data_IF_125342456296
#
_entry.id   IF_125342456296
#
_cell.length_a   1.000
_cell.length_b   1.000
_cell.length_c   1.000
_cell.angle_alpha   90.00
_cell.angle_beta   90.00
_cell.angle_gamma   90.00
#
_symmetry.space_group_name_H-M   'P 1'
#
loop_
_entity.id
_entity.type
_entity.pdbx_description
1 polymer ?
#
# COMPACT_ATOMS: atom_id res chain seq x y z
N UNK A 1 -29.78 -61.76 -63.31
CA UNK A 1 -29.23 -61.07 -64.31
C UNK A 1 -27.55 -60.93 -63.31
N UNK A 2 -26.45 -61.41 -63.47
CA UNK A 2 -25.04 -61.52 -63.03
C UNK A 2 -24.52 -59.76 -64.09
N UNK A 3 -24.15 -59.46 -62.65
CA UNK A 3 -23.26 -58.50 -62.99
C UNK A 3 -21.64 -58.38 -62.86
N UNK A 4 -20.64 -58.45 -64.16
CA UNK A 4 -19.62 -59.23 -63.39
C UNK A 4 -18.50 -58.04 -62.91
N UNK A 5 -17.44 -58.27 -62.15
CA UNK A 5 -16.74 -57.35 -61.31
C UNK A 5 -15.79 -57.02 -62.33
N UNK A 6 -15.05 -55.27 -62.71
CA UNK A 6 -14.10 -55.03 -63.46
C UNK A 6 -12.63 -55.39 -62.79
N UNK A 7 -11.90 -55.36 -63.83
CA UNK A 7 -10.65 -56.41 -63.64
C UNK A 7 -9.36 -55.42 -62.45
N UNK A 8 -8.87 -56.13 -62.12
CA UNK A 8 -7.67 -55.36 -61.10
C UNK A 8 -6.59 -54.59 -61.60
N UNK A 9 -6.09 -53.68 -61.55
CA UNK A 9 -5.13 -52.74 -62.13
C UNK A 9 -3.79 -53.09 -61.09
N UNK A 10 -2.51 -53.23 -61.81
CA UNK A 10 -1.54 -53.10 -61.11
C UNK A 10 -0.90 -52.33 -60.07
N UNK A 11 -0.20 -52.48 -59.17
CA UNK A 11 0.04 -52.14 -58.51
C UNK A 11 0.99 -51.14 -58.83
N UNK A 12 1.68 -49.97 -58.76
CA UNK A 12 3.02 -49.43 -59.17
C UNK A 12 3.64 -49.12 -57.87
N UNK A 13 4.76 -49.63 -57.88
CA UNK A 13 5.71 -49.96 -56.53
C UNK A 13 6.16 -47.98 -56.58
N UNK A 14 6.20 -46.93 -55.72
CA UNK A 14 6.88 -46.16 -55.26
C UNK A 14 7.94 -46.49 -54.90
N UNK A 15 9.18 -45.52 -55.03
CA UNK A 15 10.59 -45.67 -54.64
C UNK A 15 10.04 -45.04 -53.39
N UNK A 16 10.83 -45.24 -52.18
CA UNK A 16 10.69 -44.07 -51.06
C UNK A 16 11.77 -42.98 -51.00
N UNK A 17 11.46 -41.95 -51.39
CA UNK A 17 12.11 -40.67 -51.42
C UNK A 17 12.05 -40.04 -49.77
N UNK A 18 13.61 -40.08 -49.81
CA UNK A 18 14.36 -39.52 -48.54
C UNK A 18 13.87 -38.44 -48.47
N UNK A 19 12.67 -38.31 -47.35
CA UNK A 19 12.91 -36.61 -46.79
C UNK A 19 13.79 -36.96 -45.80
N UNK A 20 14.74 -35.82 -45.81
CA UNK A 20 15.62 -35.59 -45.08
C UNK A 20 14.43 -34.54 -44.15
N UNK A 21 14.29 -34.63 -42.45
CA UNK A 21 14.11 -34.38 -41.41
C UNK A 21 14.91 -33.34 -41.48
N UNK A 22 15.04 -32.15 -41.46
CA UNK A 22 15.49 -30.93 -41.00
C UNK A 22 14.91 -30.58 -40.04
N UNK A 23 15.33 -31.34 -38.58
CA UNK A 23 14.94 -30.93 -37.26
C UNK A 23 15.46 -29.17 -37.26
N UNK A 24 14.41 -28.21 -37.39
CA UNK A 24 14.66 -26.62 -37.44
C UNK A 24 14.64 -27.35 -35.58
N UNK A 25 15.71 -27.71 -34.97
CA UNK A 25 15.91 -26.72 -32.94
C UNK A 25 15.19 -25.51 -33.11
N UNK A 26 14.25 -25.34 -33.00
CA UNK A 26 14.24 -23.28 -32.28
C UNK A 26 13.76 -23.73 -31.28
N UNK A 27 15.03 -23.96 -30.13
CA UNK A 27 15.19 -23.94 -29.31
C UNK A 27 15.40 -22.29 -29.27
N UNK A 28 14.19 -21.63 -29.05
CA UNK A 28 13.87 -20.23 -28.97
C UNK A 28 15.10 -20.38 -26.98
N UNK A 29 16.13 -18.93 -27.04
CA UNK A 29 16.14 -19.01 -25.80
C UNK A 29 15.08 -18.81 -24.72
N UNK A 30 14.61 -19.12 -23.38
CA UNK A 30 13.96 -19.40 -22.63
C UNK A 30 14.51 -17.75 -22.15
N UNK A 31 14.50 -16.53 -22.06
CA UNK A 31 14.57 -15.46 -21.84
C UNK A 31 14.49 -15.49 -20.03
N UNK A 32 15.67 -15.84 -19.72
CA UNK A 32 16.02 -15.77 -18.01
C UNK A 32 15.74 -14.35 -17.68
N UNK A 33 14.35 -13.82 -17.01
CA UNK A 33 14.56 -12.54 -16.48
C UNK A 33 15.47 -12.63 -15.27
N UNK A 34 16.47 -11.39 -14.91
CA UNK A 34 16.87 -11.06 -13.95
C UNK A 34 15.69 -10.91 -12.78
N UNK A 35 16.78 -11.13 -11.63
CA UNK A 35 15.47 -10.82 -10.45
C UNK A 35 15.62 -8.77 -10.18
N UNK A 36 14.91 -8.03 -9.89
CA UNK A 36 15.15 -7.10 -9.26
C UNK A 36 14.47 -7.11 -7.80
N UNK A 37 15.19 -5.85 -7.61
CA UNK A 37 14.75 -6.02 -5.54
C UNK A 37 14.80 -4.09 -5.25
N UNK A 38 13.77 -3.36 -4.59
CA UNK A 38 13.34 -2.55 -4.12
C UNK A 38 14.52 -2.22 -2.73
N UNK A 39 14.90 -1.58 -2.55
CA UNK A 39 15.63 -1.49 -1.47
C UNK A 39 14.95 0.02 -0.55
N UNK A 40 14.43 0.31 0.43
CA UNK A 40 13.89 1.72 1.14
C UNK A 40 15.31 2.22 1.76
N UNK A 41 15.97 3.42 1.61
CA UNK A 41 16.66 4.02 2.41
C UNK A 41 15.72 5.13 3.64
N UNK A 42 15.10 5.83 2.95
CA UNK A 42 14.32 6.86 4.14
C UNK A 42 12.36 6.67 3.27
N UNK A 43 11.82 7.08 4.86
CA UNK A 43 10.39 7.58 4.73
C UNK A 43 10.02 8.56 5.29
N UNK A 44 9.35 9.41 5.14
CA UNK A 44 8.13 10.15 5.50
C UNK A 44 7.10 10.06 4.80
N UNK A 45 6.07 9.10 6.00
CA UNK A 45 4.94 8.94 5.30
C UNK A 45 3.60 9.06 7.09
N UNK A 46 4.37 9.95 7.50
CA UNK A 46 3.18 10.62 8.56
C UNK A 46 3.62 11.90 8.47
N UNK A 47 2.60 12.98 7.48
CA UNK A 47 2.50 13.86 7.33
C UNK A 47 1.49 15.17 7.39
N UNK A 48 1.37 15.91 7.74
CA UNK A 48 0.24 17.05 7.39
C UNK A 48 -0.74 17.09 6.35
N UNK A 49 -1.69 17.63 6.44
CA UNK A 49 -2.54 18.05 4.78
C UNK A 49 -1.83 18.97 4.40
N UNK A 50 -1.39 19.27 3.08
CA UNK A 50 -0.94 20.05 1.67
C UNK A 50 0.71 19.83 2.31
N UNK A 51 1.32 18.55 2.76
CA UNK A 51 2.58 18.48 2.79
C UNK A 51 2.90 16.87 2.00
N UNK A 52 4.18 17.04 1.60
CA UNK A 52 4.57 15.73 0.77
C UNK A 52 5.11 15.05 1.75
N UNK A 53 4.23 13.52 1.65
CA UNK A 53 4.96 12.24 1.72
C UNK A 53 6.31 12.12 0.75
N UNK A 54 7.33 10.96 1.12
CA UNK A 54 8.50 11.06 0.72
C UNK A 54 8.59 9.36 0.68
N UNK A 55 9.55 9.23 -0.25
CA UNK A 55 10.29 7.98 -0.34
C UNK A 55 11.40 7.37 -1.34
N UNK A 56 12.48 7.40 -0.23
CA UNK A 56 13.73 7.72 -0.82
C UNK A 56 14.33 5.95 -1.10
N UNK A 57 15.22 5.44 -1.70
CA UNK A 57 15.35 4.01 -2.17
C UNK A 57 16.17 3.84 -3.39
N UNK A 58 16.51 2.87 -4.10
CA UNK A 58 17.04 2.24 -5.20
C UNK A 58 16.43 0.85 -5.45
N UNK A 59 16.07 0.92 -6.87
CA UNK A 59 15.98 -0.66 -7.93
C UNK A 59 17.77 -1.47 -7.85
N UNK A 60 17.77 -2.27 -7.78
CA UNK A 60 18.45 -3.32 -7.80
C UNK A 60 18.00 -4.65 -8.83
N UNK A 61 19.15 -4.52 -9.52
CA UNK A 61 20.12 -4.25 -9.84
C UNK A 61 20.22 -2.59 -9.92
N UNK A 62 21.34 -1.46 -10.72
CA UNK A 62 21.15 -0.33 -10.37
C UNK A 62 20.96 0.31 -12.30
N UNK A 63 19.58 -0.01 -12.41
CA UNK A 63 19.39 0.60 -13.61
C UNK A 63 18.95 1.87 -13.92
N UNK A 64 19.09 2.51 -14.36
CA UNK A 64 18.72 4.16 -14.93
C UNK A 64 17.31 3.96 -15.97
N UNK A 65 16.64 4.78 -15.46
CA UNK A 65 15.92 5.28 -16.70
C UNK A 65 14.62 4.52 -15.50
N UNK A 66 14.26 3.91 -15.26
CA UNK A 66 13.31 2.51 -14.78
C UNK A 66 12.17 3.52 -13.84
N UNK A 67 10.83 3.21 -14.21
CA UNK A 67 9.90 3.86 -13.30
C UNK A 67 9.76 2.84 -12.09
N UNK A 68 9.49 3.38 -11.21
CA UNK A 68 8.42 2.95 -9.71
C UNK A 68 7.89 3.73 -9.31
N UNK A 69 6.82 3.56 -8.88
CA UNK A 69 5.64 3.49 -8.88
C UNK A 69 5.27 3.25 -7.14
N UNK A 70 4.92 4.41 -6.60
CA UNK A 70 4.15 4.75 -4.80
C UNK A 70 2.65 4.36 -5.22
N UNK A 71 2.20 3.58 -4.74
CA UNK A 71 0.76 2.58 -4.87
C UNK A 71 0.32 3.03 -3.56
N UNK A 72 -1.06 3.31 -3.00
CA UNK A 72 -2.14 3.09 -2.00
C UNK A 72 -3.15 1.50 -2.75
N UNK A 73 -3.37 1.81 -1.55
CA UNK A 73 -4.67 0.21 -1.19
C UNK A 73 -5.83 1.22 -1.13
N UNK A 74 -6.88 1.30 -2.18
CA UNK A 74 -8.11 1.88 -1.80
C UNK A 74 -9.37 0.74 -1.73
N UNK A 75 -10.61 1.51 -2.48
CA UNK A 75 -11.49 0.21 -2.35
C UNK A 75 -11.17 -0.40 -3.69
N UNK A 76 -10.85 -0.61 -5.02
CA UNK A 76 -10.45 -0.81 -5.97
C UNK A 76 -9.09 -1.88 -6.26
N UNK A 77 -8.08 -1.67 -4.90
CA UNK A 77 -7.22 -2.81 -4.74
C UNK A 77 -6.20 -2.02 -4.76
N UNK A 78 -4.93 -1.80 -5.39
CA UNK A 78 -4.04 -1.12 -5.42
C UNK A 78 -3.91 0.12 -6.57
N UNK A 79 -3.88 1.14 -6.25
CA UNK A 79 -3.54 2.29 -7.36
C UNK A 79 -2.42 3.11 -6.99
N UNK A 80 -1.69 3.33 -8.67
CA UNK A 80 -0.54 4.41 -8.56
C UNK A 80 -1.19 5.62 -7.83
N UNK A 81 -0.21 6.01 -6.78
CA UNK A 81 -0.64 7.84 -6.36
C UNK A 81 0.62 8.74 -6.59
N UNK A 82 1.84 7.93 -7.18
CA UNK A 82 2.98 9.12 -7.41
C UNK A 82 4.02 7.70 -8.46
N UNK A 83 5.01 8.77 -8.87
CA UNK A 83 5.66 7.74 -10.11
C UNK A 83 7.08 8.63 -9.62
N UNK A 84 8.44 7.83 -9.41
CA UNK A 84 9.87 8.15 -10.31
C UNK A 84 10.64 7.72 -10.77
N UNK A 85 11.16 8.56 -11.87
CA UNK A 85 12.52 7.53 -12.44
C UNK A 85 13.69 7.26 -11.82
N UNK A 86 14.41 5.97 -11.58
CA UNK A 86 15.74 5.86 -11.29
C UNK A 86 17.01 6.64 -12.25
N UNK A 87 17.75 7.23 -11.32
CA UNK A 87 19.19 8.00 -11.55
C UNK A 87 19.68 6.68 -12.16
N UNK A 88 20.73 6.80 -12.54
CA UNK A 88 22.23 5.92 -12.71
C UNK A 88 22.51 4.84 -12.37
N UNK A 89 22.40 5.23 -10.42
CA UNK A 89 22.85 4.50 -9.75
C UNK A 89 21.90 3.72 -9.17
N UNK A 90 20.48 3.53 -9.63
CA UNK A 90 19.53 3.09 -9.31
C UNK A 90 18.38 3.66 -8.32
N UNK A 91 19.39 4.69 -7.78
CA UNK A 91 18.32 5.72 -7.07
C UNK A 91 17.11 6.29 -7.28
N UNK A 92 16.26 6.58 -6.86
CA UNK A 92 15.12 7.16 -6.56
C UNK A 92 14.49 8.24 -5.62
N UNK A 93 13.68 8.93 -6.11
CA UNK A 93 12.71 9.34 -4.73
C UNK A 93 11.78 10.38 -5.43
N UNK A 94 10.19 9.28 -4.82
CA UNK A 94 9.12 9.49 -5.16
C UNK A 94 8.10 10.44 -3.70
N UNK A 95 7.42 11.83 -4.67
CA UNK A 95 7.14 12.22 -3.35
C UNK A 95 5.48 12.54 -3.64
N UNK A 96 4.98 12.33 -2.94
CA UNK A 96 3.21 12.47 -3.32
C UNK A 96 2.90 13.69 -2.57
N UNK A 97 2.07 14.61 -2.90
CA UNK A 97 1.09 15.63 -1.88
C UNK A 97 0.43 15.19 -1.84
N UNK A 98 0.22 15.36 -0.06
CA UNK A 98 -1.16 14.89 0.30
C UNK A 98 -1.80 15.59 0.67
N UNK A 99 -3.14 15.42 0.12
CA UNK A 99 -4.59 16.78 0.21
C UNK A 99 -5.79 15.98 0.62
N UNK A 100 -5.59 14.86 1.40
CA UNK A 100 -6.86 14.18 2.24
C UNK A 100 -6.11 13.43 3.69
N UNK A 101 -6.61 13.81 4.95
CA UNK A 101 -6.54 13.46 5.56
C UNK A 101 -7.05 11.50 5.81
N UNK A 102 -6.30 10.89 6.78
CA UNK A 102 -6.91 9.65 6.91
C UNK A 102 -5.49 8.41 6.88
N UNK A 103 -5.70 7.22 6.72
CA UNK A 103 -5.05 6.17 6.82
C UNK A 103 -5.08 5.43 5.62
N UNK A 104 -3.82 4.77 5.05
CA UNK A 104 -3.39 4.13 3.74
C UNK A 104 -2.22 3.14 3.82
N UNK A 105 -2.78 2.08 3.42
CA UNK A 105 -1.29 1.13 3.17
C UNK A 105 -1.05 1.49 2.16
N UNK A 106 0.42 1.42 2.11
CA UNK A 106 0.96 2.39 0.87
C UNK A 106 2.42 0.92 0.64
N UNK A 107 2.86 1.07 -0.63
CA UNK A 107 4.21 0.07 -1.34
C UNK A 107 4.67 0.99 -2.10
N UNK A 108 5.72 0.20 -2.67
CA UNK A 108 6.37 0.95 -3.87
C UNK A 108 6.60 -0.66 -4.47
N UNK A 109 6.14 0.27 -6.12
CA UNK A 109 6.06 -1.38 -7.30
C UNK A 109 7.00 -0.99 -8.02
N UNK A 110 7.91 -2.03 -8.91
CA UNK A 110 8.60 -1.59 -10.33
C UNK A 110 7.82 -2.79 -10.96
N UNK A 111 7.17 -2.33 -12.06
CA UNK A 111 6.57 -3.58 -12.67
C UNK A 111 7.14 -4.76 -14.02
N UNK A 112 8.51 -4.22 -13.60
CA UNK A 112 9.93 -4.83 -14.48
C UNK A 112 9.69 -4.57 -15.92
N UNK A 113 10.36 -4.56 -16.54
CA UNK A 113 10.74 -4.52 -17.69
C UNK A 113 11.13 -5.99 -18.99
N UNK A 114 11.89 -5.79 -19.80
CA UNK A 114 12.09 -6.90 -21.37
C UNK A 114 13.39 -7.50 -20.48
N UNK A 115 13.94 -7.00 -19.07
CA UNK A 115 14.98 -8.64 -19.08
C UNK A 115 15.22 -8.68 -17.43
N UNK A 116 14.12 -7.66 -17.25
CA UNK A 116 13.82 -7.96 -15.24
C UNK A 116 12.61 -7.99 -14.89
N UNK A 117 12.41 -8.73 -13.71
CA UNK A 117 10.88 -9.34 -13.24
C UNK A 117 10.78 -8.14 -12.54
N UNK A 118 9.72 -7.79 -12.20
CA UNK A 118 8.86 -6.92 -11.84
C UNK A 118 9.16 -7.28 -10.02
N UNK A 119 8.92 -5.83 -9.23
CA UNK A 119 9.08 -6.17 -7.62
C UNK A 119 8.13 -5.32 -7.03
N UNK A 120 7.85 -5.64 -5.82
CA UNK A 120 7.24 -4.77 -5.06
C UNK A 120 7.34 -4.84 -2.93
N UNK A 121 7.75 -3.77 -2.39
CA UNK A 121 8.01 -3.39 -1.38
C UNK A 121 7.00 -2.67 -0.53
N UNK A 122 6.00 -3.45 0.53
CA UNK A 122 5.19 -2.82 1.62
C UNK A 122 5.59 -1.88 2.44
N UNK A 123 5.45 -0.63 2.50
CA UNK A 123 6.05 0.66 3.15
C UNK A 123 5.33 0.52 4.20
N UNK A 124 4.57 -0.39 4.64
CA UNK A 124 3.29 -0.04 6.69
C UNK A 124 1.71 1.00 5.44
N UNK A 125 2.32 1.80 6.95
CA UNK A 125 0.64 2.65 6.67
C UNK A 125 1.27 4.36 6.13
N UNK A 126 0.73 4.75 5.34
CA UNK A 126 0.64 6.51 5.37
C UNK A 126 -0.07 6.60 5.87
N UNK A 127 -0.08 8.08 6.87
CA UNK A 127 -0.73 8.73 7.48
C UNK A 127 -0.67 10.00 7.14
N UNK A 128 -2.21 11.08 6.81
CA UNK A 128 -2.39 12.73 6.50
C UNK A 128 -3.02 12.86 8.10
N UNK A 129 -2.53 13.56 8.25
CA UNK A 129 -3.05 14.27 9.46
C UNK A 129 -3.42 15.68 9.29
N UNK A 130 -4.11 16.42 10.03
CA UNK A 130 -4.76 17.64 10.47
C UNK A 130 -4.23 17.87 11.73
N UNK A 131 -3.86 19.16 12.26
CA UNK A 131 -3.98 19.65 13.55
C UNK A 131 -5.31 19.85 14.23
N UNK A 132 -5.47 19.45 14.99
CA UNK A 132 -6.65 19.92 16.18
C UNK A 132 -6.15 19.59 17.28
N UNK A 133 -6.87 20.82 17.84
CA UNK A 133 -6.98 20.67 19.44
C UNK A 133 -7.86 19.79 20.29
N UNK A 134 -7.07 19.26 21.20
CA UNK A 134 -7.71 17.90 21.92
C UNK A 134 -7.20 18.32 23.71
N UNK A 135 -8.10 17.32 24.52
CA UNK A 135 -7.90 17.45 26.19
C UNK A 135 -8.06 16.19 26.75
N UNK A 136 -7.85 15.62 27.70
CA UNK A 136 -7.90 14.03 28.37
C UNK A 136 -8.79 14.34 29.37
N UNK A 137 -9.60 13.14 29.93
CA UNK A 137 -10.96 12.58 30.39
C UNK A 137 -10.40 11.40 31.37
N UNK A 138 -10.46 11.65 32.46
CA UNK A 138 -10.52 10.05 32.96
C UNK A 138 -11.60 10.00 34.18
N UNK A 139 -11.42 8.89 35.12
CA UNK A 139 -12.50 8.54 36.21
C UNK A 139 -13.21 7.42 35.76
N UNK A 140 -14.34 6.79 36.10
CA UNK A 140 -15.26 6.14 35.67
C UNK A 140 -16.52 5.92 35.56
N UNK A 141 -17.07 5.61 34.64
CA UNK A 141 -18.64 5.59 34.35
C UNK A 141 -19.26 5.13 32.99
N UNK A 142 -20.17 5.41 32.65
CA UNK A 142 -20.92 4.73 30.85
C UNK A 142 -20.11 5.77 30.35
N UNK A 143 -20.18 5.26 28.71
CA UNK A 143 -19.48 5.87 27.77
C UNK A 143 -20.71 6.13 27.30
N UNK A 144 -20.90 6.79 25.84
CA UNK A 144 -22.14 7.59 25.39
C UNK A 144 -22.25 6.04 24.27
N UNK A 145 -21.26 5.46 24.20
CA UNK A 145 -20.65 4.41 23.00
C UNK A 145 -20.91 3.40 23.28
N UNK A 146 -21.59 2.97 24.56
CA UNK A 146 -21.47 1.62 25.27
C UNK A 146 -19.90 1.45 25.97
N UNK A 147 -20.06 0.28 26.96
CA UNK A 147 -19.03 0.32 27.81
C UNK A 147 -18.77 0.98 28.93
N UNK A 148 -17.88 0.66 29.77
CA UNK A 148 -17.62 1.46 30.88
C UNK A 148 -16.05 2.40 30.38
N UNK A 149 -16.06 3.15 30.88
CA UNK A 149 -14.86 4.04 31.24
C UNK A 149 -13.78 3.53 32.57
N UNK A 150 -13.03 3.14 32.39
CA UNK A 150 -11.35 2.61 33.67
C UNK A 150 -9.91 3.39 33.09
N UNK A 151 -9.46 3.25 34.05
CA UNK A 151 -8.02 4.02 33.77
C UNK A 151 -7.44 2.93 32.57
N UNK A 152 -7.25 1.73 32.23
CA UNK A 152 -7.32 0.95 31.05
C UNK A 152 -7.45 1.03 30.05
N UNK A 153 -9.00 1.58 30.11
CA UNK A 153 -9.87 2.12 28.73
C UNK A 153 -9.28 2.75 27.26
N UNK A 154 -8.73 2.56 26.19
CA UNK A 154 -8.12 2.87 25.34
C UNK A 154 -9.32 3.31 24.38
N UNK A 155 -9.55 4.91 23.66
CA UNK A 155 -10.11 5.38 23.23
C UNK A 155 -10.19 6.70 23.40
N UNK A 156 -11.30 7.78 22.66
CA UNK A 156 -11.42 8.85 22.13
C UNK A 156 -13.06 9.52 22.15
N UNK A 157 -13.22 10.07 23.13
CA UNK A 157 -14.53 11.38 22.58
C UNK A 157 -14.17 11.96 21.63
N UNK A 158 -15.39 12.14 20.85
CA UNK A 158 -15.90 12.77 19.49
C UNK A 158 -17.07 13.35 19.37
N UNK A 159 -17.13 14.48 19.13
CA UNK A 159 -19.22 14.95 18.93
C UNK A 159 -19.54 14.53 17.90
N UNK A 160 -19.05 13.92 16.70
CA UNK A 160 -19.15 14.26 15.80
C UNK A 160 -19.34 12.75 14.70
N UNK A 161 -18.09 12.08 14.77
CA UNK A 161 -17.62 11.23 14.47
C UNK A 161 -18.38 9.63 14.82
N UNK A 162 -19.18 8.61 14.23
CA UNK A 162 -19.33 7.16 14.52
C UNK A 162 -18.74 7.14 15.27
N UNK A 163 -19.66 6.09 16.79
CA UNK A 163 -18.91 5.10 17.72
C UNK A 163 -18.33 4.14 16.95
N UNK A 164 -16.82 3.64 17.57
CA UNK A 164 -16.06 2.54 16.70
C UNK A 164 -15.39 3.78 15.50
N UNK A 165 -15.40 4.28 15.08
CA UNK A 165 -14.50 5.43 13.96
C UNK A 165 -12.84 4.96 14.75
N UNK A 166 -12.43 4.35 13.82
CA UNK A 166 -11.20 4.85 14.46
C UNK A 166 -10.35 5.58 13.54
N UNK A 167 -9.88 6.36 14.80
CA UNK A 167 -8.67 7.70 14.85
C UNK A 167 -7.44 7.36 14.70
N UNK A 168 -6.45 7.79 13.76
CA UNK A 168 -4.62 7.68 14.13
C UNK A 168 -4.51 8.97 14.85
N UNK A 169 -4.06 9.20 16.06
CA UNK A 169 -3.63 10.20 16.73
C UNK A 169 -1.62 10.32 17.32
N UNK A 170 -1.33 11.87 16.42
CA UNK A 170 -0.02 11.78 16.71
C UNK A 170 0.61 13.26 17.34
N UNK A 171 1.31 13.28 18.17
CA UNK A 171 1.76 13.75 19.23
C UNK A 171 3.57 13.86 19.57
N UNK A 172 4.39 14.63 19.63
CA UNK A 172 5.84 14.20 19.98
C UNK A 172 6.24 13.23 19.00
N UNK A 173 6.27 12.84 17.98
CA UNK A 173 6.42 11.45 17.57
C UNK A 173 5.96 10.77 17.41
N UNK A 174 5.18 9.95 19.19
CA UNK A 174 4.07 8.79 19.05
C UNK A 174 2.94 9.12 18.18
N UNK A 175 2.43 7.46 17.97
CA UNK A 175 1.14 7.73 17.17
C UNK A 175 0.41 6.66 17.77
N UNK A 176 -0.71 6.42 18.16
CA UNK A 176 -2.10 5.69 18.50
C UNK A 176 -2.99 5.61 17.94
N UNK A 177 -3.11 4.72 17.47
CA UNK A 177 -4.64 4.46 17.02
C UNK A 177 -5.70 3.53 17.75
N UNK A 178 -7.25 4.38 17.86
CA UNK A 178 -8.04 4.24 19.51
C UNK A 178 -9.13 4.49 18.40
N UNK A 179 -10.22 3.84 18.85
CA UNK A 179 -11.73 3.98 18.59
C UNK A 179 -12.48 5.49 19.29
N UNK A 180 -13.29 5.88 18.39
CA UNK A 180 -14.28 7.09 18.90
C UNK A 180 -15.41 6.05 20.34
N UNK A 181 -15.52 6.16 21.29
CA UNK A 181 -15.96 5.56 22.83
C UNK A 181 -16.73 6.50 23.18
N UNK A 182 -16.57 7.50 22.76
CA UNK A 182 -17.45 8.59 23.95
C UNK A 182 -18.03 9.99 23.08
N UNK A 183 -18.65 10.70 23.62
CA UNK A 183 -19.30 12.35 23.12
C UNK A 183 -18.35 13.42 23.63
N UNK A 184 -18.12 14.01 23.30
CA UNK A 184 -17.47 15.44 23.56
C UNK A 184 -15.97 15.60 23.06
N UNK A 185 -15.48 16.44 23.20
CA UNK A 185 -15.14 17.61 24.33
C UNK A 185 -16.41 18.33 24.40
N UNK A 186 -16.96 18.86 25.01
CA UNK A 186 -18.43 19.93 24.67
C UNK A 186 -18.17 21.54 25.18
N UNK A 187 -15.98 21.85 25.25
CA UNK A 187 -15.65 22.69 25.92
C UNK A 187 -14.91 23.52 24.78
N UNK A 188 -14.93 24.90 24.20
CA UNK A 188 -14.23 25.33 23.70
C UNK A 188 -14.07 25.23 21.80
N UNK A 189 -13.01 24.79 21.21
CA UNK A 189 -12.90 24.81 20.08
C UNK A 189 -12.21 22.90 19.93
N UNK A 190 -12.15 22.32 21.18
CA UNK A 190 -11.71 21.11 21.33
C UNK A 190 -12.27 19.90 20.19
N UNK A 191 -11.63 19.35 19.74
CA UNK A 191 -12.10 18.07 18.81
C UNK A 191 -11.86 17.00 19.47
N UNK A 192 -11.35 16.17 20.23
CA UNK A 192 -11.08 14.97 20.77
C UNK A 192 -11.02 15.37 22.59
N UNK A 193 -11.54 14.12 23.19
CA UNK A 193 -10.94 14.76 24.55
C UNK A 193 -10.93 12.79 24.70
N UNK A 194 -8.89 12.55 24.74
CA UNK A 194 -8.27 11.20 25.48
C UNK A 194 -8.72 10.94 26.58
N UNK A 195 -8.99 9.58 26.37
CA UNK A 195 -9.20 8.59 27.64
C UNK A 195 -8.05 9.31 28.50
N UNK A 196 -7.66 8.59 29.35
CA UNK A 196 -6.08 8.33 30.14
C UNK A 196 -5.23 7.53 29.55
N UNK A 197 -5.26 6.45 29.65
CA UNK A 197 -4.52 5.68 28.95
C UNK A 197 -3.72 5.91 27.35
N UNK A 198 -5.05 6.24 26.80
CA UNK A 198 -4.48 6.82 25.65
C UNK A 198 -3.84 8.21 25.49
N UNK A 199 -3.72 9.40 26.28
CA UNK A 199 -3.01 10.67 27.05
C UNK A 199 -1.41 10.13 27.18
N UNK A 200 -1.29 8.85 28.01
CA UNK A 200 -0.03 8.31 28.23
C UNK A 200 0.15 7.27 26.84
N UNK A 201 -0.24 6.73 26.81
CA UNK A 201 0.27 6.01 24.99
C UNK A 201 0.80 7.29 24.15
N UNK A 202 0.18 7.94 24.27
CA UNK A 202 0.66 9.05 23.50
C UNK A 202 1.66 10.03 23.90
N UNK A 203 1.59 10.26 25.03
CA UNK A 203 3.06 11.18 25.47
C UNK A 203 2.48 12.56 25.77
N UNK A 204 1.05 12.32 25.40
CA UNK A 204 0.31 13.72 25.69
C UNK A 204 0.10 14.43 27.12
N UNK A 205 0.26 15.63 26.78
CA UNK A 205 0.16 16.59 28.44
C UNK A 205 -1.60 16.89 28.68
N UNK A 206 -1.94 17.98 28.87
CA UNK A 206 -3.54 17.98 29.55
C UNK A 206 -4.09 18.70 28.86
N UNK A 207 -3.43 19.76 27.84
CA UNK A 207 -4.20 20.14 26.55
C UNK A 207 -3.70 20.91 25.38
N UNK A 208 -3.50 20.69 24.40
CA UNK A 208 -2.49 21.14 23.11
C UNK A 208 -3.00 20.60 22.09
N UNK A 209 -2.35 20.89 20.99
CA UNK A 209 -2.31 20.62 19.57
C UNK A 209 -2.11 19.32 19.27
N UNK A 210 -2.66 17.99 18.84
CA UNK A 210 -2.46 16.82 18.16
C UNK A 210 -3.02 16.49 16.98
N UNK A 211 -1.84 15.72 15.89
CA UNK A 211 -2.28 15.42 14.61
C UNK A 211 -3.47 14.37 15.14
N UNK A 212 -4.47 14.47 14.21
CA UNK A 212 -5.40 13.67 13.78
C UNK A 212 -5.76 12.86 12.54
N UNK A 213 -5.64 11.71 12.07
CA UNK A 213 -6.03 11.53 10.56
C UNK A 213 -7.77 11.31 10.45
N UNK A 214 -8.61 11.99 11.03
CA UNK A 214 -10.34 12.37 10.99
C UNK A 214 -10.27 13.82 10.60
#
# INVERSE_FOLDING_TARGET
MYVPAPPAQPALALAPAGFASSELSLSEPIARYARSGLRVSATNLNVLDGQPATVAGALRPSLAGRMVTLEAFGRDGWGTIARATTGTSGRFRVRFLARHTGSQRVRLRFAGDTSHLGSSRRLGTMNVYRAVEASWYGGSGGLACGGRLTAATIGVANRTLPCGTRVTLRYDGHTVRVPVIDRGPYVGSREFDLTEATKQALGFGDTGMVWSTS
#
